data_IF_403255175163
#
_entry.id   IF_403255175163
#
_cell.length_a   1.000
_cell.length_b   1.000
_cell.length_c   1.000
_cell.angle_alpha   90.00
_cell.angle_beta   90.00
_cell.angle_gamma   90.00
#
_symmetry.space_group_name_H-M   'P 1'
#
loop_
_entity.id
_entity.type
_entity.pdbx_description
1 polymer ?
#
# COMPACT_ATOMS: atom_id res chain seq x y z
N UNK A 1 -1.34 -1.67 24.34
CA UNK A 1 -2.13 -0.82 25.73
C UNK A 1 -3.24 -1.33 26.14
N UNK A 2 -4.41 -1.80 25.11
CA UNK A 2 -6.04 -2.13 25.63
C UNK A 2 -5.93 -3.33 26.05
N UNK A 3 -4.85 -4.10 25.88
CA UNK A 3 -5.25 -5.68 25.89
C UNK A 3 -5.80 -6.57 25.61
N UNK A 4 -5.69 -7.51 24.66
CA UNK A 4 -6.66 -8.41 24.12
C UNK A 4 -7.24 -8.86 24.40
N UNK A 5 -7.37 -9.32 25.89
CA UNK A 5 -7.92 -10.21 26.81
C UNK A 5 -9.69 -9.30 27.21
N UNK A 6 -9.68 -7.84 26.74
CA UNK A 6 -10.42 -6.67 26.84
C UNK A 6 -10.96 -6.44 25.23
N UNK A 7 -10.83 -6.72 24.51
CA UNK A 7 -11.35 -6.85 23.13
C UNK A 7 -12.77 -7.82 22.55
N UNK A 8 -13.66 -7.56 22.10
CA UNK A 8 -14.44 -8.77 21.53
C UNK A 8 -13.64 -9.89 20.39
N UNK A 9 -13.60 -10.87 20.63
CA UNK A 9 -13.58 -12.01 19.47
C UNK A 9 -14.98 -12.06 18.61
N UNK A 10 -14.71 -11.42 17.48
CA UNK A 10 -15.67 -11.25 16.46
C UNK A 10 -15.98 -12.70 16.42
N UNK A 11 -14.92 -13.81 15.86
CA UNK A 11 -15.65 -15.13 16.13
C UNK A 11 -16.79 -15.82 16.59
N UNK A 12 -16.69 -15.14 17.66
CA UNK A 12 -17.96 -15.36 18.82
C UNK A 12 -19.44 -14.77 18.48
N UNK A 13 -19.04 -13.66 17.53
CA UNK A 13 -20.54 -13.14 16.93
C UNK A 13 -21.22 -13.10 15.97
N UNK A 14 -19.88 -14.10 14.87
CA UNK A 14 -20.34 -13.98 13.54
C UNK A 14 -20.00 -15.50 13.46
N UNK A 15 -20.75 -16.25 12.79
CA UNK A 15 -21.38 -17.96 11.90
C UNK A 15 -19.90 -18.02 10.94
N UNK A 16 -19.70 -19.28 11.12
CA UNK A 16 -18.74 -20.19 10.06
C UNK A 16 -19.34 -19.77 8.31
N UNK A 17 -20.36 -19.47 9.00
CA UNK A 17 -21.16 -19.23 7.44
C UNK A 17 -21.05 -17.75 6.99
N UNK A 18 -21.26 -16.77 7.79
CA UNK A 18 -21.18 -15.52 7.72
C UNK A 18 -19.17 -14.89 7.43
N UNK A 19 -18.57 -15.67 8.52
CA UNK A 19 -17.49 -15.47 7.86
C UNK A 19 -16.80 -16.39 6.40
N UNK A 20 -17.58 -17.14 6.03
CA UNK A 20 -16.86 -17.35 4.86
C UNK A 20 -17.27 -16.42 3.59
N UNK A 21 -18.30 -15.31 3.45
CA UNK A 21 -18.27 -14.53 3.11
C UNK A 21 -17.41 -13.29 2.74
N UNK A 22 -16.03 -13.57 3.97
CA UNK A 22 -15.03 -12.46 3.73
C UNK A 22 -13.57 -13.24 3.05
N UNK A 23 -12.62 -12.16 2.65
CA UNK A 23 -11.50 -12.84 1.96
C UNK A 23 -10.76 -13.38 3.16
N UNK A 24 -10.49 -14.59 3.15
CA UNK A 24 -9.79 -15.09 4.54
C UNK A 24 -8.40 -14.36 5.26
N UNK A 25 -8.09 -14.44 4.16
CA UNK A 25 -6.41 -13.02 4.17
C UNK A 25 -6.54 -11.84 5.05
N UNK A 26 -7.53 -11.54 5.18
CA UNK A 26 -8.43 -10.20 5.44
C UNK A 26 -8.71 -9.96 6.67
N UNK A 27 -9.30 -11.70 6.98
CA UNK A 27 -9.43 -12.27 8.44
C UNK A 27 -8.56 -11.98 9.21
N UNK A 28 -7.32 -13.14 8.77
CA UNK A 28 -6.53 -13.26 9.31
C UNK A 28 -5.93 -11.85 9.45
N UNK A 29 -5.38 -11.28 9.22
CA UNK A 29 -4.56 -9.81 9.35
C UNK A 29 -5.37 -9.20 10.63
N UNK A 30 -6.47 -9.44 10.87
CA UNK A 30 -7.21 -8.74 11.95
C UNK A 30 -7.26 -9.51 13.31
N UNK A 31 -6.25 -10.79 13.43
CA UNK A 31 -6.27 -11.78 14.30
C UNK A 31 -5.13 -10.87 15.34
N UNK A 32 -4.96 -11.09 16.37
CA UNK A 32 -4.11 -11.44 17.83
C UNK A 32 -3.68 -12.78 18.30
N UNK A 33 -3.50 -13.42 17.74
CA UNK A 33 -3.27 -15.01 18.32
C UNK A 33 -4.61 -15.29 17.62
N UNK A 34 -5.51 -16.08 18.34
CA UNK A 34 -6.51 -17.13 17.96
C UNK A 34 -7.79 -15.57 18.22
N UNK A 35 -7.94 -14.82 18.71
CA UNK A 35 -8.89 -13.83 18.69
C UNK A 35 -8.67 -13.08 17.32
N UNK A 36 -9.91 -13.10 16.70
CA UNK A 36 -10.16 -11.87 15.45
C UNK A 36 -10.65 -10.51 16.61
N UNK A 37 -9.70 -9.81 16.28
CA UNK A 37 -10.01 -8.53 17.53
C UNK A 37 -10.06 -7.38 16.31
N UNK A 38 -9.62 -7.49 15.37
CA UNK A 38 -10.41 -6.66 14.02
C UNK A 38 -10.77 -6.92 13.01
N UNK A 39 -12.36 -6.79 13.13
CA UNK A 39 -13.22 -6.59 12.09
C UNK A 39 -12.73 -5.92 10.85
N UNK A 40 -12.32 -6.86 9.34
CA UNK A 40 -12.28 -5.77 8.45
C UNK A 40 -13.00 -4.66 7.81
N UNK A 41 -13.11 -3.56 7.77
CA UNK A 41 -14.12 -3.23 7.08
C UNK A 41 -13.81 -2.79 5.44
N UNK A 42 -12.35 -2.47 5.38
CA UNK A 42 -11.74 -1.68 4.07
C UNK A 42 -10.18 -2.19 4.08
N UNK A 43 -9.33 -2.99 2.88
CA UNK A 43 -8.11 -2.84 3.19
C UNK A 43 -7.58 -2.08 2.18
N UNK A 44 -5.89 -1.94 2.23
CA UNK A 44 -5.17 -0.85 1.26
C UNK A 44 -4.21 -2.10 1.36
N UNK A 45 -3.14 -1.45 0.08
CA UNK A 45 -1.71 -2.16 0.00
C UNK A 45 -1.01 -0.48 -0.51
N UNK A 46 0.36 -0.88 -0.50
CA UNK A 46 1.36 0.23 -1.15
C UNK A 46 1.19 0.01 -2.39
N UNK A 47 1.09 1.16 -3.76
CA UNK A 47 1.39 0.86 -5.06
C UNK A 47 2.47 2.03 -5.57
N UNK A 48 2.79 1.49 -6.76
CA UNK A 48 3.59 2.49 -7.55
C UNK A 48 2.71 3.65 -8.14
N UNK A 49 2.04 4.92 -8.40
CA UNK A 49 1.83 5.73 -8.87
C UNK A 49 2.84 5.93 -9.83
N UNK A 50 2.54 6.35 -10.94
CA UNK A 50 3.00 7.18 -12.41
C UNK A 50 2.38 8.24 -13.39
N UNK A 51 2.89 9.31 -13.10
CA UNK A 51 2.36 10.16 -14.14
C UNK A 51 2.57 9.89 -15.63
N UNK A 52 1.36 9.23 -16.14
CA UNK A 52 1.65 8.30 -17.19
C UNK A 52 2.31 9.42 -18.50
N UNK A 53 1.65 10.79 -18.76
CA UNK A 53 1.72 11.50 -19.87
C UNK A 53 3.17 12.05 -19.57
N UNK A 54 4.10 12.70 -18.12
CA UNK A 54 5.08 12.85 -18.40
C UNK A 54 6.52 11.38 -18.42
N UNK A 55 5.88 10.58 -17.81
CA UNK A 55 6.51 8.98 -17.59
C UNK A 55 6.74 8.79 -19.65
N UNK A 56 5.58 8.62 -20.36
CA UNK A 56 5.84 7.98 -21.23
C UNK A 56 6.70 9.70 -22.45
N UNK A 57 6.96 10.44 -22.08
CA UNK A 57 8.14 11.29 -23.10
C UNK A 57 9.21 11.13 -22.29
N UNK A 58 9.75 11.21 -21.14
CA UNK A 58 10.75 10.68 -20.98
C UNK A 58 11.50 9.34 -21.33
N UNK A 59 10.27 7.92 -20.94
CA UNK A 59 10.22 6.64 -21.02
C UNK A 59 11.00 6.51 -23.05
N UNK A 60 10.32 7.35 -23.49
CA UNK A 60 10.74 7.37 -25.04
C UNK A 60 12.08 7.96 -25.50
N UNK A 61 12.38 8.85 -24.82
CA UNK A 61 13.84 9.57 -25.10
C UNK A 61 14.84 8.85 -24.51
N UNK A 62 14.63 7.87 -23.39
CA UNK A 62 15.62 6.98 -22.24
C UNK A 62 15.86 5.71 -22.80
N UNK A 63 14.92 5.27 -23.74
CA UNK A 63 14.38 3.83 -23.69
C UNK A 63 14.17 2.96 -22.41
N UNK A 64 13.02 3.52 -21.90
CA UNK A 64 12.78 2.96 -20.56
C UNK A 64 11.27 2.41 -20.70
N UNK A 65 10.93 1.64 -19.95
CA UNK A 65 9.58 1.26 -19.75
C UNK A 65 8.75 0.88 -18.37
N UNK A 66 7.52 0.82 -18.38
CA UNK A 66 6.67 0.10 -17.20
C UNK A 66 7.80 -0.99 -15.95
N UNK A 67 7.80 -2.17 -17.55
CA UNK A 67 8.31 -2.94 -17.27
C UNK A 67 9.71 -2.74 -15.97
N UNK A 68 10.41 -1.70 -16.75
CA UNK A 68 12.35 -1.32 -15.91
C UNK A 68 11.17 -1.34 -14.49
N UNK A 69 10.12 -0.70 -14.17
CA UNK A 69 9.68 -0.24 -13.05
C UNK A 69 9.55 -1.67 -11.42
N UNK A 70 9.92 -3.02 -12.70
CA UNK A 70 8.81 -3.83 -11.82
C UNK A 70 9.95 -4.47 -10.79
N UNK A 71 11.25 -4.40 -10.90
CA UNK A 71 12.02 -4.63 -9.77
C UNK A 71 12.72 -3.38 -9.38
N UNK A 72 13.33 -3.44 -7.85
CA UNK A 72 13.58 -2.35 -7.02
C UNK A 72 14.83 -2.05 -7.69
N UNK A 73 15.87 -2.99 -8.80
CA UNK A 73 17.12 -2.35 -9.54
C UNK A 73 16.86 -1.84 -11.15
N UNK A 74 15.63 -2.21 -10.99
CA UNK A 74 15.00 -1.44 -12.56
C UNK A 74 14.42 -0.18 -12.06
N UNK A 75 14.01 0.16 -10.76
CA UNK A 75 13.50 1.41 -10.41
C UNK A 75 14.53 1.89 -9.75
N UNK A 76 15.36 1.77 -9.63
CA UNK A 76 16.96 2.78 -9.02
C UNK A 76 17.46 2.89 -10.43
N UNK A 77 17.51 2.49 -11.20
CA UNK A 77 18.06 3.00 -12.61
C UNK A 77 17.43 4.24 -13.64
N UNK A 78 16.42 3.43 -13.12
CA UNK A 78 15.13 4.43 -13.96
C UNK A 78 14.64 6.02 -13.09
N UNK A 79 15.29 5.95 -11.79
CA UNK A 79 15.03 7.11 -11.18
C UNK A 79 16.18 7.87 -11.84
N UNK A 80 17.86 7.47 -11.72
CA UNK A 80 19.07 7.82 -11.88
C UNK A 80 18.88 8.58 -13.51
N UNK A 81 18.30 7.74 -14.26
CA UNK A 81 17.78 8.06 -15.68
C UNK A 81 17.17 9.39 -15.56
N UNK A 82 16.12 9.10 -14.85
CA UNK A 82 15.15 10.28 -14.90
C UNK A 82 15.73 11.89 -14.34
N UNK A 83 16.60 11.51 -13.19
CA UNK A 83 17.38 12.48 -12.95
C UNK A 83 18.39 13.21 -13.70
N UNK A 84 19.15 12.70 -14.44
CA UNK A 84 19.67 12.63 -15.16
C UNK A 84 19.17 13.94 -16.69
N UNK A 85 18.10 12.90 -17.02
CA UNK A 85 17.35 13.24 -18.18
C UNK A 85 16.48 14.45 -17.83
N UNK A 86 16.18 14.67 -16.71
CA UNK A 86 15.12 16.03 -16.23
C UNK A 86 15.75 17.36 -15.83
N UNK A 87 17.49 17.18 -15.80
CA UNK A 87 18.13 18.45 -15.31
C UNK A 87 18.18 18.40 -14.10
N UNK A 88 18.07 17.44 -12.97
CA UNK A 88 17.89 17.09 -11.88
C UNK A 88 17.14 16.53 -10.52
N UNK A 89 15.52 16.75 -11.40
CA UNK A 89 14.86 16.70 -10.96
C UNK A 89 14.40 15.33 -10.48
N UNK A 90 13.90 14.77 -9.04
CA UNK A 90 13.65 13.22 -8.66
C UNK A 90 12.83 12.48 -9.05
N UNK A 91 12.68 11.15 -8.67
CA UNK A 91 11.65 10.40 -10.05
C UNK A 91 10.58 10.37 -9.26
N UNK A 92 10.68 9.87 -7.80
CA UNK A 92 9.74 9.42 -7.44
C UNK A 92 9.83 10.04 -5.73
N UNK A 93 8.50 10.00 -5.38
CA UNK A 93 8.36 10.59 -3.71
C UNK A 93 8.17 9.20 -2.95
N UNK A 94 8.67 8.95 -1.87
CA UNK A 94 8.15 8.08 -1.04
C UNK A 94 7.37 8.16 0.31
N UNK A 95 6.06 7.74 0.27
CA UNK A 95 5.22 8.22 1.71
C UNK A 95 5.83 6.89 2.68
N UNK A 96 5.83 6.02 2.57
CA UNK A 96 6.70 4.82 3.42
C UNK A 96 7.85 4.49 3.27
N UNK A 97 9.04 5.24 2.95
CA UNK A 97 10.34 4.56 2.99
C UNK A 97 11.00 3.14 3.67
N UNK A 98 10.68 3.61 5.17
CA UNK A 98 10.71 2.35 5.79
C UNK A 98 10.40 0.89 5.48
N UNK A 99 9.45 1.25 4.97
CA UNK A 99 8.14 -0.32 4.68
C UNK A 99 8.67 -0.77 3.41
N UNK A 100 9.04 0.00 2.54
CA UNK A 100 9.74 0.00 1.16
C UNK A 100 11.32 -1.01 1.48
N UNK A 101 12.20 -0.28 2.43
CA UNK A 101 13.12 -1.14 2.79
C UNK A 101 13.19 -2.32 3.49
N UNK A 102 11.60 -2.40 4.56
CA UNK A 102 11.67 -3.55 5.20
C UNK A 102 11.20 -4.57 4.21
N UNK A 103 10.33 -4.68 3.28
CA UNK A 103 9.85 -5.26 2.16
C UNK A 103 10.83 -5.83 1.49
N UNK A 104 11.91 -4.90 0.97
CA UNK A 104 13.26 -5.09 0.04
C UNK A 104 14.39 -6.15 0.66
N UNK A 105 14.38 -5.92 2.19
CA UNK A 105 15.22 -6.84 2.93
C UNK A 105 14.43 -8.23 2.77
N UNK A 106 13.33 -8.33 3.33
CA UNK A 106 12.48 -9.40 3.76
C UNK A 106 12.76 -10.45 1.87
N UNK A 107 12.22 -9.80 1.30
CA UNK A 107 12.47 -10.72 -0.31
C UNK A 107 13.62 -11.10 -0.58
N UNK A 108 14.79 -10.50 -0.14
CA UNK A 108 16.44 -10.91 -0.25
C UNK A 108 16.59 -12.04 1.23
N UNK A 109 15.75 -12.38 1.83
CA UNK A 109 16.01 -13.26 2.72
C UNK A 109 16.19 -13.13 3.87
N UNK A 110 15.89 -11.60 4.64
CA UNK A 110 16.41 -11.09 6.00
C UNK A 110 15.18 -11.36 6.85
N UNK A 111 15.29 -13.00 7.64
CA UNK A 111 14.47 -13.44 8.41
C UNK A 111 14.38 -11.99 9.78
N UNK A 112 15.17 -11.89 10.14
CA UNK A 112 15.41 -11.14 12.02
C UNK A 112 16.35 -9.92 11.25
N UNK A 113 15.66 -8.99 10.97
CA UNK A 113 16.82 -7.19 11.42
C UNK A 113 16.11 -6.58 12.03
N UNK A 114 15.65 -7.22 13.28
CA UNK A 114 15.20 -5.94 14.85
C UNK A 114 16.58 -6.84 15.85
N UNK A 115 16.51 -5.65 16.75
CA UNK A 115 17.86 -5.95 17.74
C UNK A 115 16.65 -6.47 18.92
N UNK A 116 17.38 -7.04 20.24
CA UNK A 116 16.22 -7.30 21.11
C UNK A 116 15.52 -5.99 21.77
N UNK A 117 15.93 -5.00 21.80
CA UNK A 117 15.21 -3.33 21.98
C UNK A 117 14.64 -3.33 21.10
N UNK A 118 14.17 -3.91 20.21
CA UNK A 118 13.29 -3.61 19.01
C UNK A 118 13.62 -2.18 17.94
N UNK A 119 15.03 -2.27 18.00
CA UNK A 119 15.32 -0.94 16.85
C UNK A 119 16.15 -2.36 15.48
N UNK A 120 16.31 -1.29 14.20
CA UNK A 120 17.25 -1.72 13.49
C UNK A 120 18.51 -2.54 13.64
N UNK A 121 18.69 -3.42 12.90
CA UNK A 121 20.00 -4.57 13.29
C UNK A 121 20.88 -4.13 11.82
N UNK A 122 21.47 -3.33 11.90
CA UNK A 122 22.60 -3.32 11.26
C UNK A 122 23.68 -4.05 11.02
N UNK A 123 24.05 -4.94 11.95
CA UNK A 123 24.82 -6.06 11.62
C UNK A 123 24.03 -7.04 10.95
N UNK A 124 23.09 -7.11 10.76
CA UNK A 124 22.44 -7.83 9.31
C UNK A 124 22.33 -7.51 8.07
N UNK A 125 23.45 -7.94 7.22
CA UNK A 125 24.09 -7.48 5.72
C UNK A 125 22.77 -7.60 4.93
N UNK A 126 22.01 -8.18 4.97
CA UNK A 126 21.03 -8.11 3.78
C UNK A 126 19.84 -6.87 4.25
N UNK A 127 19.72 -6.79 5.36
CA UNK A 127 18.84 -5.33 5.68
C UNK A 127 20.20 -3.69 5.35
N UNK A 128 21.09 -4.30 5.67
CA UNK A 128 22.30 -3.40 5.39
C UNK A 128 22.13 -3.12 4.13
N UNK A 129 22.26 -3.81 3.21
CA UNK A 129 21.84 -3.83 1.67
C UNK A 129 21.17 -3.28 1.39
N UNK A 130 19.83 -3.20 1.69
CA UNK A 130 18.33 -3.02 1.45
C UNK A 130 18.50 -1.57 2.03
N UNK A 131 18.85 -0.93 2.86
CA UNK A 131 19.08 0.31 3.32
C UNK A 131 19.90 1.18 2.58
N UNK A 132 20.78 0.61 2.27
CA UNK A 132 21.92 1.31 1.86
C UNK A 132 21.33 1.90 0.21
N UNK A 133 20.64 0.46 -0.88
CA UNK A 133 20.00 0.87 -1.88
C UNK A 133 19.54 2.74 -2.20
N UNK A 134 18.48 2.29 -0.75
CA UNK A 134 17.29 3.34 -0.22
C UNK A 134 18.14 5.01 -0.65
N UNK A 135 18.67 4.75 0.54
CA UNK A 135 19.85 5.44 1.30
C UNK A 135 20.91 6.67 0.32
N UNK A 136 21.21 5.51 -0.67
CA UNK A 136 22.00 6.09 -1.95
C UNK A 136 21.22 7.18 -2.73
N UNK A 137 20.13 6.35 -3.52
CA UNK A 137 18.74 6.79 -4.03
C UNK A 137 18.19 8.50 -3.28
N UNK A 138 18.26 8.48 -2.44
CA UNK A 138 18.13 9.66 -1.46
C UNK A 138 19.44 10.25 -1.68
N UNK A 139 20.14 9.69 -1.25
CA UNK A 139 21.72 10.91 -1.17
C UNK A 139 21.61 11.51 -2.41
N UNK A 140 21.78 10.77 -3.22
CA UNK A 140 21.87 11.65 -5.00
C UNK A 140 20.73 12.42 -5.03
N UNK A 141 19.30 12.65 -4.71
CA UNK A 141 18.39 13.21 -5.08
C UNK A 141 17.80 12.19 -6.27
N UNK A 142 18.27 11.08 -6.49
CA UNK A 142 17.00 10.32 -7.72
C UNK A 142 15.44 10.24 -7.04
N UNK A 143 15.82 9.61 -5.53
CA UNK A 143 14.06 10.19 -4.98
C UNK A 143 14.28 10.49 -3.54
N UNK A 144 13.01 11.20 -3.14
CA UNK A 144 12.54 12.24 -2.54
C UNK A 144 11.57 11.51 -1.12
N UNK A 145 11.77 11.96 0.00
CA UNK A 145 10.86 11.28 1.34
C UNK A 145 10.93 13.02 2.04
N UNK A 146 9.49 12.96 2.56
CA UNK A 146 9.22 14.53 2.82
C UNK A 146 8.18 14.39 3.69
N UNK A 147 7.81 15.43 4.93
CA UNK A 147 6.49 15.75 5.29
C UNK A 147 5.29 15.54 4.50
N UNK A 148 5.37 15.57 3.46
CA UNK A 148 4.11 16.17 2.05
C UNK A 148 4.26 14.47 1.29
N UNK A 149 2.96 14.01 1.29
CA UNK A 149 2.31 13.03 0.71
C UNK A 149 2.87 13.28 -0.93
N UNK A 150 3.33 11.54 -1.35
CA UNK A 150 3.82 11.55 -2.34
C UNK A 150 2.73 12.66 -3.91
N UNK A 151 1.83 11.74 -3.93
CA UNK A 151 0.38 12.67 -4.74
C UNK A 151 0.46 13.97 -4.65
N UNK A 152 0.98 14.89 -3.51
CA UNK A 152 0.96 16.13 -3.62
C UNK A 152 2.44 16.67 -4.55
N UNK A 153 3.36 15.78 -4.84
CA UNK A 153 4.22 16.33 -4.87
C UNK A 153 4.47 15.75 -6.57
N UNK A 154 3.86 14.66 -6.87
CA UNK A 154 3.11 14.44 -8.44
C UNK A 154 2.52 15.65 -8.77
N UNK A 155 1.47 15.56 -8.16
CA UNK A 155 0.43 16.11 -8.78
C UNK A 155 0.82 17.92 -9.05
N UNK A 156 2.01 18.71 -8.36
CA UNK A 156 2.93 19.52 -8.51
C UNK A 156 4.01 19.47 -9.60
N UNK A 157 4.35 18.43 -10.26
CA UNK A 157 5.41 17.80 -11.68
C UNK A 157 6.51 18.34 -10.35
N UNK A 158 6.79 18.14 -9.53
CA UNK A 158 8.07 17.91 -8.16
C UNK A 158 8.86 17.01 -8.65
N UNK A 159 7.95 15.49 -8.73
CA UNK A 159 8.46 14.28 -8.70
C UNK A 159 7.09 13.50 -10.23
N UNK A 160 7.57 12.82 -10.81
CA UNK A 160 6.19 11.79 -11.84
C UNK A 160 5.67 10.60 -11.87
N UNK A 161 6.63 9.95 -10.19
CA UNK A 161 6.26 8.58 -9.40
C UNK A 161 5.77 9.11 -7.81
N UNK A 162 4.60 8.65 -7.70
CA UNK A 162 5.02 8.38 -6.21
C UNK A 162 4.52 7.02 -5.05
N UNK A 163 5.03 6.51 -4.26
CA UNK A 163 4.86 5.26 -3.34
C UNK A 163 3.54 5.41 -2.30
N UNK A 164 2.56 5.37 -2.47
CA UNK A 164 1.98 5.31 -1.81
C UNK A 164 0.78 4.27 -1.54
N UNK A 165 -0.20 4.56 -0.21
CA UNK A 165 -1.30 3.60 -0.21
C UNK A 165 -2.19 3.77 -1.65
N UNK A 166 -3.13 2.37 -1.76
CA UNK A 166 -4.12 2.54 -2.90
C UNK A 166 -4.92 3.25 -2.92
N UNK A 167 -5.31 3.94 -1.32
CA UNK A 167 -5.99 4.92 -0.95
C UNK A 167 -5.94 5.94 -1.41
N UNK A 168 -4.56 6.33 -2.02
CA UNK A 168 -4.34 8.07 -2.23
C UNK A 168 -4.76 8.12 -3.34
N UNK A 169 -5.77 7.32 -4.35
CA UNK A 169 -6.16 7.77 -5.51
C UNK A 169 -7.12 8.69 -5.33
N UNK A 170 -8.01 9.15 -4.05
CA UNK A 170 -8.85 10.15 -3.74
C UNK A 170 -8.44 11.72 -4.04
N UNK A 171 -7.04 11.39 -3.64
CA UNK A 171 -6.38 12.71 -3.71
C UNK A 171 -5.37 12.96 -4.89
N UNK A 172 -6.03 12.28 -6.02
CA UNK A 172 -5.28 12.93 -7.15
C UNK A 172 -6.41 13.20 -8.18
N UNK A 173 -5.69 14.34 -8.94
CA UNK A 173 -6.60 14.86 -10.06
C UNK A 173 -5.77 14.32 -11.52
N UNK A 174 -6.50 14.60 -12.13
CA UNK A 174 -5.94 14.49 -13.58
C UNK A 174 -5.14 14.85 -14.57
N UNK A 175 -4.85 16.54 -13.52
CA UNK A 175 -3.86 17.31 -14.17
C UNK A 175 -2.80 17.59 -13.06
N UNK A 176 -1.38 17.47 -13.99
CA UNK A 176 -0.96 18.23 -13.14
C UNK A 176 -0.54 19.46 -12.93
N UNK A 177 -0.31 20.65 -12.19
CA UNK A 177 -0.66 22.11 -12.01
C UNK A 177 0.79 22.27 -11.62
N UNK A 178 1.65 22.83 -12.60
CA UNK A 178 3.10 23.26 -12.05
C UNK A 178 3.04 24.70 -11.42
N UNK A 179 4.06 25.17 -10.83
CA UNK A 179 4.14 26.20 -10.06
C UNK A 179 4.01 27.40 -10.60
N UNK A 180 4.32 27.75 -11.74
CA UNK A 180 4.28 28.48 -12.94
C UNK A 180 2.29 28.62 -12.86
N UNK A 181 1.58 27.86 -12.74
CA UNK A 181 0.02 27.64 -13.03
C UNK A 181 -0.41 27.13 -14.18
N UNK A 182 0.62 26.38 -15.09
CA UNK A 182 0.43 25.70 -16.27
C UNK A 182 -0.35 24.24 -15.94
N UNK A 183 -0.91 23.81 -16.71
CA UNK A 183 -1.60 22.63 -16.62
C UNK A 183 -0.95 21.57 -18.00
N UNK A 184 -0.92 20.56 -17.03
CA UNK A 184 -0.58 19.39 -18.07
C UNK A 184 -1.70 17.60 -17.33
N UNK A 185 -2.26 17.57 -18.72
CA UNK A 185 -2.73 15.86 -18.68
C UNK A 185 -2.02 15.14 -18.04
N UNK A 186 -2.24 14.38 -16.61
CA UNK A 186 -1.86 13.58 -15.84
C UNK A 186 -1.71 11.80 -16.35
N UNK A 187 -3.05 11.54 -16.99
CA UNK A 187 -2.66 10.10 -17.11
C UNK A 187 -2.35 9.23 -16.76
N UNK A 188 -2.55 9.22 -14.99
CA UNK A 188 -2.23 8.37 -14.09
C UNK A 188 -2.31 7.01 -14.31
N UNK A 189 -1.27 6.35 -14.20
CA UNK A 189 -1.15 5.08 -14.27
C UNK A 189 -0.51 4.42 -12.47
N UNK A 190 -1.15 3.16 -12.65
CA UNK A 190 -1.27 2.76 -11.43
C UNK A 190 -0.16 1.15 -11.12
N UNK A 191 0.97 0.76 -10.79
CA UNK A 191 2.06 -0.94 -11.29
C UNK A 191 1.82 -1.29 -9.70
N UNK A 192 2.16 -2.34 -9.75
CA UNK A 192 2.43 -2.84 -8.40
C UNK A 192 4.07 -2.40 -7.87
N UNK A 193 4.25 -2.19 -6.55
CA UNK A 193 5.66 -2.05 -6.21
C UNK A 193 6.56 -2.28 -6.74
N UNK A 194 7.75 -2.40 -6.73
CA UNK A 194 9.09 -3.17 -7.28
C UNK A 194 9.45 -4.30 -6.53
N UNK A 195 9.79 -5.35 -7.06
CA UNK A 195 10.07 -6.58 -6.12
C UNK A 195 11.83 -6.63 -6.23
N UNK A 196 12.39 -7.66 -5.47
CA UNK A 196 13.65 -8.18 -5.86
C UNK A 196 13.30 -9.29 -6.84
N UNK A 197 13.98 -8.85 -7.80
CA UNK A 197 14.39 -10.02 -9.35
C UNK A 197 14.02 -11.65 -8.36
N UNK A 198 12.87 -12.38 -9.47
CA UNK A 198 12.95 -14.10 -9.49
C UNK A 198 12.25 -14.13 -7.75
N UNK A 199 11.62 -13.14 -6.92
CA UNK A 199 11.16 -13.40 -6.19
C UNK A 199 9.64 -13.29 -6.18
N UNK A 200 8.66 -13.86 -5.55
CA UNK A 200 7.28 -13.33 -5.23
C UNK A 200 7.17 -11.53 -4.65
N UNK A 201 6.28 -10.76 -5.05
CA UNK A 201 6.15 -9.68 -4.52
C UNK A 201 5.87 -9.57 -3.11
N UNK A 202 6.56 -9.04 -2.37
CA UNK A 202 5.65 -8.61 -0.86
C UNK A 202 5.26 -7.76 -0.64
N UNK A 203 3.84 -7.42 0.05
CA UNK A 203 2.76 -6.43 0.47
C UNK A 203 2.18 -5.91 1.74
N UNK A 204 2.32 -4.78 2.58
CA UNK A 204 1.84 -5.16 3.69
C UNK A 204 0.42 -4.69 3.66
N UNK A 205 -1.02 -5.10 4.14
CA UNK A 205 -1.99 -4.81 4.59
C UNK A 205 -2.19 -3.94 5.25
N UNK A 206 -2.80 -2.89 5.22
CA UNK A 206 -3.51 -1.52 5.60
C UNK A 206 -5.18 -1.46 5.26
N UNK A 207 -5.54 -0.61 5.46
CA UNK A 207 -6.82 -0.16 6.18
C UNK A 207 -7.61 0.21 7.12
N UNK A 208 -8.82 0.17 6.97
CA UNK A 208 -10.12 0.26 8.18
C UNK A 208 -10.34 -1.09 8.55
N UNK A 209 -10.66 -1.04 10.03
CA UNK A 209 -11.24 -2.29 10.91
C UNK A 209 -12.04 -1.99 12.11
N UNK A 210 -12.91 -2.73 12.40
CA UNK A 210 -13.99 -2.38 14.02
C UNK A 210 -12.78 -3.14 14.81
N UNK A 211 -12.83 -2.47 16.41
CA UNK A 211 -12.25 -3.23 17.11
C UNK A 211 -13.46 -2.27 18.29
N UNK A 212 -13.36 -3.27 19.40
CA UNK A 212 -14.86 -3.15 20.15
C UNK A 212 -14.51 -3.36 21.32
N UNK A 213 -14.47 -3.10 22.73
CA UNK A 213 -14.29 -3.58 23.94
C UNK A 213 -15.29 -4.61 24.26
N UNK A 214 -15.05 -5.96 24.93
CA UNK A 214 -16.08 -6.53 25.74
C UNK A 214 -17.12 -5.82 26.56
N UNK A 215 -18.04 -5.40 26.65
CA UNK A 215 -19.32 -4.79 27.20
C UNK A 215 -20.41 -5.81 27.10
N UNK A 216 -21.33 -5.15 27.48
CA UNK A 216 -23.02 -6.11 27.55
C UNK A 216 -22.81 -7.12 26.29
N UNK A 217 -23.32 -8.33 26.33
CA UNK A 217 -24.04 -9.09 25.00
C UNK A 217 -24.91 -8.19 24.41
N UNK A 218 -26.25 -6.90 24.89
CA UNK A 218 -26.59 -6.53 23.93
C UNK A 218 -25.88 -5.46 23.10
N UNK A 219 -24.77 -4.84 23.29
CA UNK A 219 -24.34 -3.56 22.93
C UNK A 219 -22.83 -4.56 21.78
N UNK A 220 -22.48 -6.06 22.72
CA UNK A 220 -21.38 -6.54 21.03
C UNK A 220 -22.58 -6.97 20.10
N UNK A 221 -23.55 -7.38 20.16
CA UNK A 221 -24.71 -8.06 19.25
C UNK A 221 -24.87 -6.78 18.17
N UNK A 222 -25.04 -5.37 18.76
CA UNK A 222 -25.14 -4.15 17.95
C UNK A 222 -24.06 -3.86 17.49
N UNK A 223 -22.62 -4.14 17.86
CA UNK A 223 -21.56 -3.80 17.12
C UNK A 223 -21.73 -4.79 15.65
N UNK A 224 -21.98 -5.95 16.50
CA UNK A 224 -21.80 -7.23 15.16
C UNK A 224 -23.26 -6.88 14.16
N UNK A 225 -23.77 -6.31 14.30
CA UNK A 225 -24.93 -6.10 13.11
C UNK A 225 -24.28 -4.41 12.58
N UNK A 226 -23.52 -3.31 13.27
CA UNK A 226 -22.87 -2.47 12.49
C UNK A 226 -21.92 -2.82 11.88
N UNK A 227 -21.17 -4.34 12.19
CA UNK A 227 -20.41 -4.48 11.67
C UNK A 227 -20.97 -5.15 9.69
N UNK A 228 -21.99 -6.04 9.96
CA UNK A 228 -22.23 -6.66 9.17
C UNK A 228 -23.52 -5.71 7.78
N UNK A 229 -23.76 -4.27 8.25
CA UNK A 229 -24.29 -3.14 7.86
C UNK A 229 -23.00 -2.88 7.09
N UNK A 230 -22.28 -2.38 7.41
CA UNK A 230 -21.13 -1.34 6.71
C UNK A 230 -20.15 -2.24 5.90
N UNK A 231 -20.28 -3.65 6.04
CA UNK A 231 -19.67 -4.89 5.24
C UNK A 231 -20.46 -5.35 4.65
N UNK A 232 -21.68 -5.31 4.31
CA UNK A 232 -22.69 -6.00 3.49
C UNK A 232 -21.97 -5.88 1.44
N UNK A 233 -22.14 -6.95 1.01
CA UNK A 233 -22.17 -6.70 -0.42
C UNK A 233 -21.98 -5.88 -0.88
N UNK A 234 -23.38 -4.96 -0.86
CA UNK A 234 -23.29 -3.60 -1.49
C UNK A 234 -22.96 -2.88 -0.95
N UNK A 235 -22.92 -2.36 -0.05
CA UNK A 235 -22.29 -1.12 1.14
C UNK A 235 -20.97 -0.93 0.77
N UNK A 236 -20.60 -2.27 0.99
CA UNK A 236 -18.65 -2.56 0.84
C UNK A 236 -18.33 -2.31 -0.50
N UNK A 237 -19.33 -2.78 -1.63
CA UNK A 237 -18.52 -2.30 -3.26
C UNK A 237 -18.61 -1.02 -3.23
N UNK A 238 -20.52 -0.11 -2.80
CA UNK A 238 -20.20 1.31 -3.19
C UNK A 238 -19.30 2.43 -2.31
N UNK A 239 -18.82 2.01 -1.03
CA UNK A 239 -17.36 2.48 -0.64
C UNK A 239 -16.03 1.99 -1.37
N UNK A 240 -15.81 1.19 -1.23
CA UNK A 240 -14.45 0.87 -1.97
C UNK A 240 -13.98 1.15 -3.50
N UNK A 241 -15.05 0.86 -4.19
CA UNK A 241 -15.72 1.68 -5.85
C UNK A 241 -15.23 3.04 -5.93
N UNK A 242 -15.60 3.88 -4.92
CA UNK A 242 -15.12 5.47 -4.52
C UNK A 242 -13.81 5.86 -3.98
N UNK A 243 -13.06 5.08 -3.30
CA UNK A 243 -11.91 5.29 -2.86
C UNK A 243 -11.09 4.76 -2.58
N UNK A 244 -10.84 3.51 -3.44
CA UNK A 244 -9.49 3.39 -3.74
C UNK A 244 -9.04 2.25 -2.64
N UNK A 245 -9.49 1.46 -1.62
CA UNK A 245 -9.48 0.54 -0.88
C UNK A 245 -9.87 -1.06 -2.10
N UNK A 246 -9.26 -1.91 -1.14
CA UNK A 246 -9.89 -3.07 -1.55
C UNK A 246 -11.15 -3.61 -0.74
N UNK A 247 -12.06 -4.42 -1.03
CA UNK A 247 -13.64 -4.64 -0.74
C UNK A 247 -13.01 -5.91 0.27
N UNK A 248 -14.02 -6.35 1.41
CA UNK A 248 -13.45 -7.30 2.11
C UNK A 248 -14.49 -8.32 2.19
N UNK A 249 -15.49 -7.87 1.45
CA UNK A 249 -16.32 -8.72 1.04
C UNK A 249 -16.48 -10.01 -0.52
N UNK A 250 -15.82 -11.14 -0.50
CA UNK A 250 -16.01 -11.52 -1.42
C UNK A 250 -16.79 -11.10 -2.70
N UNK A 251 -18.04 -11.12 -2.29
CA UNK A 251 -19.33 -10.61 -3.40
C UNK A 251 -18.89 -9.41 -3.90
N UNK A 252 -18.16 -8.50 -3.30
CA UNK A 252 -17.95 -7.18 -3.49
C UNK A 252 -16.50 -7.22 -4.12
N UNK A 253 -15.71 -7.95 -4.40
CA UNK A 253 -14.38 -8.51 -4.85
C UNK A 253 -14.56 -8.60 -6.38
N UNK A 254 -15.64 -10.01 -6.49
CA UNK A 254 -16.04 -10.30 -7.49
C UNK A 254 -17.05 -8.95 -8.62
N UNK A 255 -17.91 -7.60 -7.63
CA UNK A 255 -18.37 -7.18 -8.60
C UNK A 255 -17.42 -6.36 -9.06
N UNK A 256 -16.41 -5.45 -8.43
CA UNK A 256 -15.72 -4.35 -8.58
C UNK A 256 -14.77 -4.96 -10.04
N UNK A 257 -14.27 -6.57 -10.03
CA UNK A 257 -13.67 -6.86 -11.61
C UNK A 257 -14.10 -6.40 -12.47
N UNK A 258 -15.61 -6.49 -12.62
CA UNK A 258 -16.60 -6.42 -14.02
C UNK A 258 -17.22 -4.77 -14.06
N UNK A 259 -16.51 -3.89 -13.18
CA UNK A 259 -16.86 -2.67 -13.33
C UNK A 259 -16.44 -1.55 -14.14
N UNK A 260 -16.90 -0.97 -14.63
CA UNK A 260 -16.77 -0.01 -15.62
C UNK A 260 -16.74 1.25 -14.75
N UNK A 261 -15.42 2.22 -14.30
CA UNK A 261 -15.19 3.12 -13.85
C UNK A 261 -14.92 4.27 -14.93
N UNK A 262 -15.55 5.21 -14.72
CA UNK A 262 -15.70 6.71 -15.09
C UNK A 262 -14.31 7.01 -15.30
N UNK A 263 -13.26 6.64 -14.06
CA UNK A 263 -11.81 7.17 -14.18
C UNK A 263 -10.96 5.81 -14.83
N UNK A 264 -9.86 6.39 -15.88
CA UNK A 264 -9.17 5.83 -15.81
C UNK A 264 -8.37 5.63 -14.80
N UNK A 265 -7.94 6.34 -14.00
CA UNK A 265 -6.95 6.31 -12.78
C UNK A 265 -7.38 5.26 -11.82
N UNK A 266 -8.81 4.95 -11.48
CA UNK A 266 -8.98 3.77 -10.97
C UNK A 266 -9.48 2.56 -11.63
N UNK A 267 -9.77 2.39 -12.59
CA UNK A 267 -9.56 1.37 -13.49
C UNK A 267 -7.95 0.70 -13.19
N UNK A 268 -6.89 1.65 -13.90
CA UNK A 268 -5.66 1.05 -13.74
C UNK A 268 -5.81 0.79 -12.22
N UNK A 269 -5.74 1.45 -11.18
CA UNK A 269 -5.56 0.98 -9.95
C UNK A 269 -6.44 -0.36 -9.50
N UNK A 270 -7.86 -0.63 -9.85
CA UNK A 270 -8.11 -1.98 -9.83
C UNK A 270 -7.99 -3.17 -10.65
N UNK A 271 -7.03 -2.69 -11.60
CA UNK A 271 -6.19 -3.75 -12.53
C UNK A 271 -5.39 -4.08 -11.39
N UNK A 272 -4.44 -3.10 -10.49
CA UNK A 272 -3.02 -3.52 -10.44
C UNK A 272 -3.09 -4.08 -9.04
N UNK A 273 -4.47 -3.76 -8.27
CA UNK A 273 -4.96 -4.67 -6.75
C UNK A 273 -5.22 -5.83 -7.20
N UNK A 274 -6.17 -6.36 -8.24
CA UNK A 274 -6.00 -7.26 -8.64
C UNK A 274 -5.13 -8.52 -8.68
N UNK A 275 -4.07 -7.72 -9.53
CA UNK A 275 -2.77 -8.55 -9.76
C UNK A 275 -2.07 -8.61 -8.49
N UNK A 276 -2.00 -7.58 -7.66
CA UNK A 276 -1.14 -8.01 -6.78
C UNK A 276 -2.34 -8.53 -5.56
N UNK A 277 -3.61 -8.68 -5.57
CA UNK A 277 -4.18 -10.06 -4.48
C UNK A 277 -3.92 -11.19 -4.96
N UNK A 278 -3.68 -11.69 -6.51
CA UNK A 278 -3.34 -13.17 -7.39
C UNK A 278 -2.11 -13.32 -6.69
N UNK A 279 -1.02 -12.19 -6.69
CA UNK A 279 0.36 -12.72 -7.03
C UNK A 279 1.36 -12.40 -5.90
N UNK A 280 0.62 -11.48 -5.16
CA UNK A 280 1.57 -10.99 -3.91
C UNK A 280 1.28 -11.73 -2.55
N UNK A 281 2.27 -11.72 -1.59
CA UNK A 281 2.22 -12.49 -0.61
C UNK A 281 2.27 -11.36 0.31
N UNK A 282 0.66 -11.42 1.33
CA UNK A 282 0.62 -10.62 2.48
C UNK A 282 1.68 -10.88 3.37
N UNK A 283 2.71 -9.80 3.92
CA UNK A 283 3.48 -9.33 5.19
C UNK A 283 2.91 -9.06 6.40
N UNK A 284 2.54 -9.07 7.55
CA UNK A 284 2.30 -8.87 8.88
C UNK A 284 3.28 -8.30 9.26
N UNK A 285 2.47 -6.59 9.27
CA UNK A 285 3.73 -5.81 10.25
C UNK A 285 3.87 -6.51 11.45
N UNK A 286 5.38 -5.59 11.78
CA UNK A 286 5.96 -6.38 13.46
C UNK A 286 4.89 -5.76 14.79
N UNK A 287 5.16 -6.96 15.59
CA UNK A 287 3.53 -6.96 16.62
C UNK A 287 4.36 -6.40 18.02
N UNK A 288 6.01 -6.03 18.04
CA UNK A 288 6.33 -5.73 19.26
C UNK A 288 6.22 -4.76 19.79
N UNK A 289 6.09 -4.00 21.32
CA UNK A 289 5.75 -3.36 21.83
C UNK A 289 6.56 -1.96 21.39
N UNK A 290 5.91 -0.87 20.69
CA UNK A 290 6.84 0.37 20.42
C UNK A 290 7.41 0.72 19.55
N UNK A 291 7.08 -0.79 18.43
CA UNK A 291 7.13 -0.38 17.16
C UNK A 291 6.82 0.92 16.33
N UNK A 292 5.80 1.32 16.51
CA UNK A 292 5.63 2.92 15.75
C UNK A 292 6.33 3.71 16.48
N UNK A 293 6.31 3.66 17.91
CA UNK A 293 7.09 5.31 19.18
C UNK A 293 8.65 4.91 18.33
N UNK A 294 9.10 3.79 17.45
CA UNK A 294 10.75 3.98 17.41
C UNK A 294 11.25 3.57 15.97
N UNK A 295 10.51 3.20 15.13
CA UNK A 295 10.65 3.04 13.72
C UNK A 295 9.74 4.37 12.93
N UNK A 296 8.49 4.52 13.44
CA UNK A 296 7.92 5.81 12.80
C UNK A 296 8.14 7.00 13.49
#
# INVERSE_FOLDING_TARGET
>A
ELGVSNLLNWNDLFTEDELNNYVPEFLEDGKIGDVLAVFPVSKSTHVLYVAGTQFDRFAKDMDVSYDDLSTWDGFFSVAEKYYTWSGGKPFCALDYPIRCVELNALSKGAENFYTEDGWYDFDNPVFKESWMEFAQAISKGHIVVSDLYSNTRVMTGEVIAGIGSSASILYYNDVITYPDNTTEPMNLQVVPLPKTKDVDLLVTLAGVGLCSYKTTEQKAEAAAEFARYITEEARNFEFVASTGYMPVNKGSFEKIKDYAFESKAYENLYTTLFEVNETATAIREPSFAGYYEKIY
#
